data_IF_090743424307
#
_entry.id   IF_090743424307
#
_cell.length_a   1.000
_cell.length_b   1.000
_cell.length_c   1.000
_cell.angle_alpha   90.00
_cell.angle_beta   90.00
_cell.angle_gamma   90.00
#
_symmetry.space_group_name_H-M   'P 1'
#
loop_
_entity.id
_entity.type
_entity.pdbx_description
1 polymer ?
#
# COMPACT_ATOMS: atom_id res chain seq x y z
N UNK A 1 5.08 -13.16 -3.10
CA UNK A 1 4.42 -14.96 -2.14
C UNK A 1 5.14 -14.22 -0.90
N UNK A 2 6.70 -14.08 -0.30
CA UNK A 2 7.05 -13.56 0.98
C UNK A 2 6.09 -12.28 1.40
N UNK A 3 6.12 -11.53 0.75
CA UNK A 3 5.11 -10.10 1.35
C UNK A 3 3.72 -10.44 1.36
N UNK A 4 3.33 -11.35 0.46
CA UNK A 4 1.42 -11.70 0.69
C UNK A 4 1.42 -11.80 2.27
N UNK A 5 2.72 -13.39 2.38
CA UNK A 5 2.30 -13.98 3.79
C UNK A 5 2.43 -13.10 4.80
N UNK A 6 3.78 -11.81 4.75
CA UNK A 6 3.90 -10.85 5.46
C UNK A 6 2.47 -10.01 6.22
N UNK A 7 1.93 -9.87 5.14
CA UNK A 7 0.26 -9.22 5.19
C UNK A 7 -0.37 -10.58 5.73
N UNK A 8 -0.57 -11.47 5.41
CA UNK A 8 -1.37 -12.21 5.69
C UNK A 8 -1.08 -12.84 7.67
N UNK A 9 -0.34 -12.46 7.86
CA UNK A 9 0.32 -12.95 9.08
C UNK A 9 -0.32 -11.38 10.20
N UNK A 10 0.46 -10.38 9.36
CA UNK A 10 0.20 -8.97 10.15
C UNK A 10 -1.80 -8.72 10.28
N UNK A 11 -2.45 -9.33 9.19
CA UNK A 11 -3.97 -9.35 9.39
C UNK A 11 -4.95 -10.11 10.78
N UNK A 12 -3.97 -10.83 11.15
CA UNK A 12 -4.09 -12.43 12.25
C UNK A 12 -3.79 -11.44 13.46
N UNK A 13 -2.65 -10.70 13.27
CA UNK A 13 -2.10 -10.01 14.13
C UNK A 13 -3.39 -8.41 14.78
N UNK A 14 -3.50 -8.11 13.71
CA UNK A 14 -4.00 -6.85 14.07
C UNK A 14 -5.86 -7.15 14.66
N UNK A 15 -6.10 -8.28 13.91
CA UNK A 15 -7.53 -9.12 14.31
C UNK A 15 -7.58 -9.20 15.71
N UNK A 16 -6.62 -9.75 16.29
CA UNK A 16 -6.46 -10.45 17.94
C UNK A 16 -5.96 -8.87 18.08
N UNK A 17 -5.49 -8.13 17.82
CA UNK A 17 -4.96 -6.65 18.84
C UNK A 17 -6.22 -6.15 18.98
N UNK A 18 -7.22 -5.92 17.76
CA UNK A 18 -8.01 -5.19 17.64
C UNK A 18 -9.33 -5.26 18.43
N UNK A 19 -9.28 -6.59 18.79
CA UNK A 19 -10.19 -7.33 19.73
C UNK A 19 -9.99 -7.36 20.74
N UNK A 20 -8.18 -7.09 21.18
CA UNK A 20 -8.26 -7.18 23.03
C UNK A 20 -8.01 -5.37 23.25
N UNK A 21 -8.01 -4.88 21.63
CA UNK A 21 -7.97 -2.96 22.49
C UNK A 21 -9.01 -2.26 22.74
N UNK A 22 -10.52 -2.77 22.05
CA UNK A 22 -11.63 -2.60 22.26
C UNK A 22 -12.05 -1.22 20.85
N UNK A 23 -13.19 -1.18 21.09
CA UNK A 23 -13.15 0.07 19.32
C UNK A 23 -12.66 1.27 20.08
N UNK A 24 -12.71 2.12 20.63
CA UNK A 24 -12.44 3.36 20.68
C UNK A 24 -10.89 3.55 20.40
N UNK A 25 -10.00 2.66 21.48
CA UNK A 25 -8.30 2.72 21.07
C UNK A 25 -8.19 2.11 19.32
N UNK A 26 -8.83 0.85 18.72
CA UNK A 26 -8.33 0.87 17.80
C UNK A 26 -8.84 1.56 16.91
N UNK A 27 -9.78 2.97 16.85
CA UNK A 27 -10.52 3.82 16.14
C UNK A 27 -9.37 4.52 15.80
N UNK A 28 -9.03 5.13 17.01
CA UNK A 28 -7.80 5.90 16.62
C UNK A 28 -6.57 5.62 16.18
N UNK A 29 -5.94 4.27 16.84
CA UNK A 29 -4.63 3.76 15.95
C UNK A 29 -4.61 3.37 14.86
N UNK A 30 -6.41 3.56 13.74
CA UNK A 30 -6.01 3.38 12.69
C UNK A 30 -5.99 5.05 12.25
N UNK A 31 -6.81 5.87 12.87
CA UNK A 31 -6.90 7.13 12.32
C UNK A 31 -4.96 7.75 12.18
N UNK A 32 -4.65 7.14 13.33
CA UNK A 32 -2.97 7.86 12.95
C UNK A 32 -2.23 7.69 11.32
N UNK A 33 -2.54 6.28 10.86
CA UNK A 33 -2.30 5.94 9.61
C UNK A 33 -2.85 6.94 8.46
N UNK A 34 -3.80 7.49 8.12
CA UNK A 34 -4.80 8.41 7.83
C UNK A 34 -4.04 9.92 8.33
N UNK A 35 -3.42 10.37 9.26
CA UNK A 35 -3.09 11.31 9.95
C UNK A 35 -1.53 11.44 9.19
N UNK A 36 -0.63 10.49 9.03
CA UNK A 36 0.77 10.04 8.85
C UNK A 36 0.57 10.59 7.39
N UNK A 37 0.06 9.70 6.49
CA UNK A 37 -0.37 10.49 4.93
C UNK A 37 -0.17 11.56 5.05
N UNK A 38 -1.60 12.32 5.36
CA UNK A 38 -1.86 13.69 4.98
C UNK A 38 -0.84 14.66 5.54
N UNK A 39 -0.38 14.24 6.58
CA UNK A 39 0.87 15.47 7.18
C UNK A 39 2.02 15.07 6.24
N UNK A 40 2.37 13.89 6.35
CA UNK A 40 3.64 13.88 5.31
C UNK A 40 3.95 14.62 3.96
N UNK A 41 2.63 14.16 3.16
CA UNK A 41 2.58 14.88 2.24
C UNK A 41 2.32 16.59 2.42
N UNK A 42 1.96 16.75 3.14
CA UNK A 42 1.95 18.65 3.25
C UNK A 42 3.16 19.25 3.83
N UNK A 43 3.83 18.21 4.48
CA UNK A 43 5.30 18.53 5.19
C UNK A 43 6.35 18.37 3.57
N UNK A 44 6.24 18.01 3.02
CA UNK A 44 7.00 17.48 1.83
C UNK A 44 6.68 19.02 0.52
N UNK A 45 5.22 18.89 0.01
CA UNK A 45 5.19 20.34 -0.26
C UNK A 45 5.87 21.46 0.21
N UNK A 46 5.72 21.36 1.71
CA UNK A 46 6.11 23.28 2.26
C UNK A 46 7.68 22.98 2.34
N UNK A 47 8.16 21.91 2.48
CA UNK A 47 9.82 21.72 3.23
C UNK A 47 10.63 21.30 2.21
N UNK A 48 10.22 20.20 1.22
CA UNK A 48 11.01 19.32 0.26
C UNK A 48 11.04 19.64 -0.85
N UNK A 49 9.93 20.19 -1.53
CA UNK A 49 10.13 20.29 -2.99
C UNK A 49 10.75 21.09 -3.63
N UNK A 50 11.90 20.56 -3.23
CA UNK A 50 13.35 21.13 -3.81
C UNK A 50 13.70 20.04 -4.69
N UNK A 51 13.74 20.16 -6.40
CA UNK A 51 14.27 19.51 -7.26
C UNK A 51 15.51 19.30 -7.45
N UNK A 52 16.31 19.52 -5.93
CA UNK A 52 17.70 19.68 -5.95
C UNK A 52 18.16 18.65 -4.57
N UNK A 53 17.15 17.74 -4.41
CA UNK A 53 17.10 16.40 -3.55
C UNK A 53 17.42 15.25 -4.20
N UNK A 54 18.08 14.34 -4.49
CA UNK A 54 18.68 13.31 -4.72
C UNK A 54 17.59 12.21 -4.60
N UNK A 55 17.04 11.88 -5.98
CA UNK A 55 15.58 10.55 -5.48
C UNK A 55 15.51 9.67 -4.45
N UNK A 56 17.04 8.98 -4.25
CA UNK A 56 17.10 7.90 -3.28
C UNK A 56 17.20 8.59 -1.92
N UNK A 57 17.79 10.25 -1.89
CA UNK A 57 17.71 10.51 -0.01
C UNK A 57 15.92 11.18 -0.05
N UNK A 58 15.55 11.59 -0.89
CA UNK A 58 13.81 11.58 -0.57
C UNK A 58 13.06 10.46 0.07
N UNK A 59 13.21 9.07 -1.14
CA UNK A 59 12.79 8.35 -0.30
C UNK A 59 12.88 7.56 1.03
N UNK A 60 14.14 7.88 1.28
CA UNK A 60 14.99 7.72 2.87
C UNK A 60 14.15 8.75 3.72
N UNK A 61 14.00 10.18 3.43
CA UNK A 61 13.48 11.13 4.51
C UNK A 61 12.15 11.17 4.75
N UNK A 62 11.44 10.59 3.39
CA UNK A 62 10.48 10.17 3.59
C UNK A 62 10.06 8.97 4.50
N UNK A 63 10.55 7.54 4.31
CA UNK A 63 10.25 6.71 5.27
C UNK A 63 10.79 7.14 6.88
N UNK A 64 11.63 7.93 6.94
CA UNK A 64 12.79 8.54 8.19
C UNK A 64 11.06 9.61 8.65
N UNK A 65 10.60 10.33 8.08
CA UNK A 65 9.83 10.95 8.71
C UNK A 65 7.99 10.29 8.88
N UNK A 66 7.87 9.61 8.23
CA UNK A 66 6.66 8.45 8.58
C UNK A 66 7.11 7.45 9.54
N UNK A 67 8.07 6.77 9.95
CA UNK A 67 8.90 6.68 11.39
C UNK A 67 8.42 7.40 12.32
N UNK A 68 9.19 8.44 12.54
CA UNK A 68 9.10 9.65 13.36
C UNK A 68 7.52 9.52 13.69
N UNK A 69 6.64 9.95 13.09
CA UNK A 69 5.10 10.10 12.67
C UNK A 69 4.37 9.07 13.86
N UNK A 70 5.12 7.60 13.06
CA UNK A 70 4.41 6.76 13.42
C UNK A 70 4.73 6.29 15.35
N UNK A 71 6.19 6.99 15.69
CA UNK A 71 6.50 6.49 17.03
C UNK A 71 5.80 8.09 17.98
N UNK A 72 5.86 9.59 17.32
CA UNK A 72 5.07 10.42 17.66
C UNK A 72 3.40 9.78 17.84
N UNK A 73 2.69 9.70 17.16
CA UNK A 73 1.42 9.86 17.14
C UNK A 73 1.00 7.94 18.00
N UNK A 74 2.05 7.24 17.99
CA UNK A 74 1.77 5.94 19.22
C UNK A 74 1.66 6.57 20.27
N UNK A 75 2.79 7.58 20.88
CA UNK A 75 2.99 7.59 22.00
C UNK A 75 1.74 8.49 22.39
N UNK A 76 1.36 9.72 22.01
CA UNK A 76 0.07 10.49 21.96
C UNK A 76 -1.03 9.00 22.34
N UNK A 77 -0.97 8.05 21.83
CA UNK A 77 -2.22 7.03 21.92
C UNK A 77 -2.13 6.16 23.23
N UNK A 78 -0.88 6.11 23.81
CA UNK A 78 -0.52 5.48 24.67
C UNK A 78 -0.69 6.16 26.02
N UNK A 79 -0.39 8.01 26.05
CA UNK A 79 -0.89 8.37 26.81
C UNK A 79 -2.20 8.67 27.16
N UNK A 80 -2.89 8.85 26.29
CA UNK A 80 -4.33 9.10 26.20
C UNK A 80 -5.31 7.68 25.79
N UNK A 81 -4.52 6.60 26.86
CA UNK A 81 -4.87 5.23 26.40
C UNK A 81 -6.15 4.67 27.65
N UNK A 82 -5.55 5.44 28.35
CA UNK A 82 -6.98 4.87 29.66
C UNK A 82 -8.19 6.10 29.47
N UNK A 83 -8.11 7.17 28.92
CA UNK A 83 -9.45 7.87 28.40
C UNK A 83 -9.80 7.02 27.05
N UNK A 84 -8.81 6.92 26.13
CA UNK A 84 -9.66 6.55 24.61
C UNK A 84 -10.55 5.08 25.27
N UNK A 85 -9.76 4.11 26.16
CA UNK A 85 -10.58 2.95 26.93
C UNK A 85 -11.50 3.11 27.87
N UNK A 86 -11.59 4.35 28.61
CA UNK A 86 -13.43 4.75 29.11
C UNK A 86 -14.71 4.94 28.06
N UNK A 87 -14.36 5.27 26.69
CA UNK A 87 -15.21 5.66 26.21
C UNK A 87 -15.50 4.10 25.07
N UNK A 88 -16.01 2.94 25.62
CA UNK A 88 -16.04 1.46 25.74
C UNK A 88 -17.75 1.27 24.98
N UNK A 89 -18.10 0.95 23.91
CA UNK A 89 -19.19 0.66 23.49
C UNK A 89 -19.56 -0.57 24.40
N UNK A 90 -20.70 -0.38 24.70
CA UNK A 90 -21.03 -2.03 25.92
C UNK A 90 -20.64 -3.20 25.36
N UNK A 91 -21.99 -3.60 23.90
CA UNK A 91 -21.55 -4.99 24.15
C UNK A 91 -20.69 -5.09 22.44
N UNK A 92 -20.65 -4.49 21.47
CA UNK A 92 -20.24 -3.95 20.60
C UNK A 92 -18.44 -3.58 20.65
N UNK A 93 -18.13 -3.41 21.81
CA UNK A 93 -16.72 -3.06 21.75
C UNK A 93 -15.61 -3.66 20.91
N UNK A 94 -15.49 -4.81 21.57
CA UNK A 94 -14.74 -6.19 21.03
C UNK A 94 -14.92 -6.18 19.60
N UNK A 95 -15.74 -6.40 19.25
CA UNK A 95 -16.29 -6.72 17.57
C UNK A 95 -15.63 -5.57 16.82
N UNK A 96 -16.01 -4.22 17.06
CA UNK A 96 -16.01 -2.97 16.37
C UNK A 96 -14.59 -2.99 16.40
N UNK A 97 -13.55 -3.62 17.68
CA UNK A 97 -12.42 -3.36 17.56
C UNK A 97 -11.65 -4.64 16.66
N UNK A 98 -12.14 -5.48 16.14
CA UNK A 98 -11.86 -6.12 15.65
C UNK A 98 -12.28 -5.69 13.63
N UNK A 99 -13.17 -5.13 13.71
CA UNK A 99 -13.42 -4.66 12.39
C UNK A 99 -12.36 -3.37 12.21
N UNK A 100 -12.33 -2.38 12.79
CA UNK A 100 -11.15 -1.70 13.01
C UNK A 100 -9.59 -2.25 12.70
N UNK A 101 -9.23 -3.53 13.55
CA UNK A 101 -8.18 -3.83 13.20
C UNK A 101 -7.83 -4.51 12.10
N UNK A 102 -9.32 -4.98 11.15
CA UNK A 102 -9.25 -5.19 9.88
C UNK A 102 -8.89 -3.83 8.66
N UNK A 103 -9.91 -3.27 9.00
CA UNK A 103 -9.79 -2.19 8.38
C UNK A 103 -7.99 -1.07 8.05
N UNK A 104 -7.73 -1.20 9.39
CA UNK A 104 -6.47 -0.85 9.88
C UNK A 104 -5.26 -1.37 8.49
N UNK A 105 -4.88 -2.51 8.16
CA UNK A 105 -4.45 -3.11 7.38
C UNK A 105 -4.38 -2.17 6.09
N UNK A 106 -5.28 -2.01 5.55
CA UNK A 106 -5.69 -1.30 4.36
C UNK A 106 -4.70 -0.11 4.60
N UNK A 107 -4.74 1.00 5.30
CA UNK A 107 -4.17 1.89 5.54
C UNK A 107 -2.25 1.84 5.49
N UNK A 108 -1.99 0.56 6.06
CA UNK A 108 -0.46 0.46 6.88
C UNK A 108 -0.03 -0.65 5.12
N UNK A 109 -1.09 -1.25 4.43
CA UNK A 109 -0.91 -1.52 3.27
C UNK A 109 -0.65 -0.42 1.91
N UNK A 110 -1.06 0.43 1.80
CA UNK A 110 -0.91 1.52 1.22
C UNK A 110 0.59 2.27 1.51
N UNK A 111 0.89 2.97 2.81
CA UNK A 111 2.26 3.02 3.03
C UNK A 111 3.65 2.00 2.39
N UNK A 112 3.17 0.09 2.77
CA UNK A 112 4.03 -0.33 2.34
C UNK A 112 4.22 -0.65 1.19
N UNK A 113 3.16 -0.75 0.16
CA UNK A 113 2.91 -0.56 -1.18
C UNK A 113 3.40 0.45 -1.92
N UNK A 114 4.00 2.21 -1.44
CA UNK A 114 3.87 2.93 -2.08
C UNK A 114 5.89 2.61 -1.54
N UNK A 115 6.23 2.49 -0.26
CA UNK A 115 7.93 2.23 -0.23
C UNK A 115 8.29 1.09 -1.09
N UNK A 116 7.75 0.22 -1.74
CA UNK A 116 7.70 -0.54 -2.44
C UNK A 116 8.14 -0.23 -3.75
N UNK A 117 7.15 0.23 -4.66
CA UNK A 117 7.15 1.27 -5.70
C UNK A 117 8.02 2.22 -6.03
N UNK A 118 8.73 3.62 -5.26
CA UNK A 118 9.61 3.81 -5.01
C UNK A 118 10.68 2.93 -4.58
N UNK A 119 11.03 2.18 -3.93
CA UNK A 119 12.17 1.47 -3.62
C UNK A 119 12.63 0.45 -5.02
N UNK A 120 11.68 0.25 -5.34
CA UNK A 120 12.00 -0.76 -6.95
C UNK A 120 12.21 0.02 -8.03
N UNK A 121 12.70 0.95 -8.15
CA UNK A 121 13.59 2.33 -8.90
C UNK A 121 14.99 1.91 -8.60
N UNK A 122 15.26 1.55 -7.36
CA UNK A 122 16.50 1.48 -6.43
C UNK A 122 17.14 0.28 -6.45
N UNK A 123 16.22 -1.17 -5.92
CA UNK A 123 16.55 -2.10 -6.37
C UNK A 123 16.30 -3.29 -6.50
N UNK A 124 16.95 -3.85 -7.29
CA UNK A 124 16.81 -5.20 -8.07
C UNK A 124 15.88 -6.03 -7.22
N UNK A 125 16.16 -6.40 -5.65
CA UNK A 125 15.78 -7.48 -5.03
C UNK A 125 14.07 -6.84 -4.78
N UNK A 126 13.12 -5.70 -4.25
CA UNK A 126 12.66 -5.32 -4.31
C UNK A 126 11.56 -5.06 -5.58
N UNK A 127 12.20 -4.78 -6.97
CA UNK A 127 11.75 -5.09 -7.95
C UNK A 127 10.81 -6.33 -7.98
N UNK A 128 12.07 -7.69 -8.13
CA UNK A 128 11.37 -9.18 -7.55
C UNK A 128 10.23 -9.15 -7.17
N UNK A 129 10.32 -8.42 -5.51
CA UNK A 129 9.43 -8.68 -4.85
C UNK A 129 8.23 -8.25 -4.85
N UNK A 130 8.50 -6.97 -5.32
CA UNK A 130 6.95 -6.44 -5.95
C UNK A 130 6.46 -6.81 -7.50
N UNK A 131 6.90 -7.24 -7.86
CA UNK A 131 6.36 -8.19 -9.46
C UNK A 131 6.26 -9.42 -9.26
N UNK A 132 6.05 -10.35 -7.91
CA UNK A 132 5.69 -11.55 -7.33
C UNK A 132 4.72 -11.35 -6.86
N UNK A 133 4.39 -10.01 -6.01
CA UNK A 133 3.86 -10.18 -5.14
C UNK A 133 2.26 -9.78 -5.37
N UNK A 134 0.98 -10.61 -5.48
CA UNK A 134 -0.42 -10.08 -5.43
C UNK A 134 -0.71 -9.30 -4.86
N UNK A 135 -0.67 -8.73 -4.15
CA UNK A 135 -0.89 -7.78 -2.83
C UNK A 135 -0.35 -6.55 -3.61
N UNK A 136 0.58 -6.22 -4.06
CA UNK A 136 0.99 -5.23 -4.93
C UNK A 136 0.08 -5.15 -5.99
N UNK A 137 0.16 -6.20 -6.80
CA UNK A 137 -0.73 -6.39 -8.19
C UNK A 137 -1.76 -5.90 -7.72
N UNK A 138 -2.89 -6.50 -6.91
CA UNK A 138 -4.02 -5.87 -6.47
C UNK A 138 -4.08 -4.01 -6.02
N UNK A 139 -3.17 -3.97 -5.17
CA UNK A 139 -3.42 -2.66 -4.63
C UNK A 139 -2.90 -1.44 -6.10
N UNK A 140 -2.08 -1.95 -6.85
CA UNK A 140 -2.28 -1.59 -8.24
C UNK A 140 -2.96 -0.92 -8.92
N UNK A 141 -4.18 -1.72 -8.94
CA UNK A 141 -5.68 -1.27 -9.98
C UNK A 141 -6.24 -0.40 -9.09
N UNK A 142 -6.05 -0.32 -8.16
CA UNK A 142 -5.92 1.27 -7.50
C UNK A 142 -5.65 2.39 -6.83
N UNK A 143 -4.40 2.26 -6.73
CA UNK A 143 -3.16 2.98 -6.61
C UNK A 143 -3.09 4.80 -6.90
N UNK A 144 -3.81 4.62 -8.51
CA UNK A 144 -4.30 6.44 -8.77
C UNK A 144 -5.17 7.24 -8.09
N UNK A 145 -6.01 6.10 -7.67
CA UNK A 145 -6.99 7.06 -6.90
C UNK A 145 -6.50 7.58 -5.37
N UNK A 146 -5.85 7.16 -5.10
CA UNK A 146 -4.64 7.87 -3.98
C UNK A 146 -3.69 8.48 -3.94
N UNK A 147 -3.03 8.49 -5.57
CA UNK A 147 -1.56 8.66 -5.58
C UNK A 147 -1.16 10.39 -5.70
N UNK A 148 -2.48 11.53 -5.59
CA UNK A 148 -2.64 12.92 -5.33
C UNK A 148 -2.37 12.97 -3.85
N UNK A 149 -2.30 12.36 -2.76
CA UNK A 149 -2.49 12.07 -1.35
C UNK A 149 -0.75 12.10 -0.76
N UNK A 150 -0.14 11.89 -2.11
CA UNK A 150 1.37 11.18 -1.73
C UNK A 150 2.35 12.37 -2.40
N UNK A 151 3.40 12.74 -1.86
CA UNK A 151 4.07 14.02 -2.60
C UNK A 151 4.65 13.39 -3.70
N UNK A 152 5.26 14.48 -5.27
CA UNK A 152 5.14 14.51 -6.44
C UNK A 152 5.84 12.82 -6.84
N UNK A 153 7.21 12.87 -6.68
CA UNK A 153 7.72 12.02 -6.60
C UNK A 153 7.57 10.89 -6.18
N UNK A 154 6.66 10.26 -5.83
CA UNK A 154 6.05 9.27 -4.84
C UNK A 154 5.01 8.93 -6.47
N UNK A 155 4.30 9.93 -6.49
CA UNK A 155 2.92 10.30 -7.43
C UNK A 155 3.37 9.86 -8.88
N UNK A 156 4.57 10.42 -9.38
CA UNK A 156 5.32 10.14 -10.42
C UNK A 156 5.68 8.40 -10.66
N UNK A 157 6.31 8.15 -9.28
CA UNK A 157 6.45 6.50 -9.76
C UNK A 157 5.30 5.78 -9.31
N UNK A 158 4.36 5.99 -8.62
CA UNK A 158 2.89 4.96 -8.76
C UNK A 158 2.41 5.27 -10.27
N UNK A 159 2.45 6.44 -10.77
CA UNK A 159 1.95 6.38 -12.52
C UNK A 159 2.45 5.89 -12.87
N UNK A 160 3.97 5.82 -13.27
CA UNK A 160 4.48 5.20 -13.98
C UNK A 160 4.63 4.00 -13.88
N UNK A 161 4.88 3.56 -12.71
CA UNK A 161 4.00 1.66 -12.60
C UNK A 161 3.12 1.51 -13.08
N UNK A 162 2.12 1.99 -12.71
CA UNK A 162 0.77 2.04 -13.02
C UNK A 162 0.48 1.59 -14.96
N UNK A 163 1.21 2.50 -15.42
CA UNK A 163 1.25 2.41 -16.61
C UNK A 163 1.85 1.63 -18.04
N UNK A 164 3.21 1.39 -16.99
CA UNK A 164 3.94 0.47 -17.63
C UNK A 164 2.62 -0.95 -16.97
N UNK A 165 2.81 -1.17 -16.18
CA UNK A 165 1.92 -2.71 -15.88
C UNK A 165 0.90 -2.61 -16.62
N UNK A 166 -0.23 -1.70 -17.21
CA UNK A 166 -1.14 -1.64 -18.09
C UNK A 166 -0.27 -1.68 -19.95
N UNK A 167 0.44 -1.07 -19.87
CA UNK A 167 0.77 -1.21 -21.28
C UNK A 167 1.52 -2.99 -21.56
N UNK A 168 2.19 -3.67 -20.41
CA UNK A 168 2.27 -5.04 -20.42
C UNK A 168 1.43 -6.06 -20.68
N UNK A 169 0.06 -5.64 -20.28
CA UNK A 169 -0.87 -6.28 -20.09
C UNK A 169 -1.72 -6.04 -21.55
N UNK A 170 -1.64 -5.40 -22.68
CA UNK A 170 -1.98 -5.09 -23.41
C UNK A 170 -1.18 -5.79 -24.69
N UNK A 171 0.12 -5.47 -24.23
CA UNK A 171 1.16 -6.21 -25.20
C UNK A 171 1.03 -8.05 -25.17
N UNK A 172 0.59 -8.07 -24.00
CA UNK A 172 0.55 -9.89 -23.30
C UNK A 172 -1.02 -9.93 -24.13
N UNK A 173 -2.10 -9.67 -24.49
CA UNK A 173 -3.22 -9.64 -24.35
C UNK A 173 -3.18 -9.78 -26.17
N UNK A 174 -2.05 -8.72 -27.01
CA UNK A 174 -2.44 -8.95 -28.30
C UNK A 174 -1.40 -9.95 -29.03
N UNK A 175 0.04 -10.32 -28.60
CA UNK A 175 0.47 -10.83 -28.19
C UNK A 175 -0.20 -12.56 -28.49
N UNK A 176 -0.98 -12.78 -27.27
CA UNK A 176 -1.62 -14.43 -27.23
C UNK A 176 -3.09 -14.52 -28.11
N UNK A 177 -3.90 -13.22 -28.57
CA UNK A 177 -4.28 -13.01 -29.56
C UNK A 177 -4.26 -13.54 -30.78
N UNK A 178 -2.96 -12.81 -31.20
CA UNK A 178 -1.92 -13.33 -32.86
C UNK A 178 -1.54 -14.79 -32.47
N UNK A 179 -1.01 -15.19 -31.41
CA UNK A 179 -0.82 -16.65 -31.40
C UNK A 179 -2.30 -17.75 -31.38
N UNK A 180 -2.81 -17.52 -31.00
CA UNK A 180 -4.47 -18.08 -30.87
C UNK A 180 -4.86 -17.67 -32.52
N UNK A 181 -4.40 -16.73 -33.57
CA UNK A 181 -5.17 -16.72 -34.48
C UNK A 181 -4.38 -17.47 -35.46
N UNK A 182 -2.97 -17.45 -35.38
CA UNK A 182 -1.84 -18.73 -35.92
C UNK A 182 -2.37 -19.84 -35.48
N UNK A 183 -3.30 -20.30 -34.70
CA UNK A 183 -3.26 -21.18 -34.30
C UNK A 183 -4.35 -22.01 -35.25
N UNK A 184 -5.86 -21.11 -34.88
CA UNK A 184 -6.93 -21.51 -35.99
C UNK A 184 -6.67 -21.11 -37.28
N UNK A 185 -5.70 -20.66 -38.24
CA UNK A 185 -5.24 -20.68 -39.34
C UNK A 185 -4.44 -21.78 -39.91
N UNK A 186 -3.85 -22.65 -39.15
CA UNK A 186 -3.05 -23.41 -39.18
C UNK A 186 -4.31 -24.73 -38.64
N UNK A 187 -5.09 -24.91 -38.07
CA UNK A 187 -5.65 -26.61 -37.67
C UNK A 187 -7.41 -26.36 -39.21
N UNK A 188 -7.03 -24.56 -39.63
CA UNK A 188 -8.12 -24.91 -40.79
C UNK A 188 -7.15 -25.09 -41.89
N UNK A 189 -6.04 -24.84 -42.51
CA UNK A 189 -5.50 -25.43 -43.52
C UNK A 189 -5.11 -26.95 -43.57
N UNK A 190 -5.63 -27.63 -42.00
CA UNK A 190 -4.85 -29.10 -41.71
C UNK A 190 -5.99 -29.88 -42.33
N UNK A 191 -7.86 -28.94 -42.40
CA UNK A 191 -8.75 -29.64 -42.62
C UNK A 191 -9.28 -29.97 -44.33
N UNK A 192 -8.58 -28.54 -44.54
CA UNK A 192 -8.80 -28.67 -46.32
C UNK A 192 -7.48 -29.45 -47.24
N UNK A 193 -6.78 -30.21 -46.54
CA UNK A 193 -5.76 -31.52 -47.50
C UNK A 193 -6.10 -32.49 -46.67
#
# INVERSE_FOLDING_TARGET
MILDIGFIVLLVIFIILGYRRGFSLEFFNMFKYIFIIFITNHIYKFFLNSNRINPRNQLKIFIIMVVIQCIVYSAILIINGKFLQSIKMKKFDKFYGMMFGIMKIFFVAIIVYIIIITGSGYSRRIRELRDKSFSIQFMTKHALKFADSFPNFIKNDVEGYVISKREKQVINDVLSNYENFKMDEFEKNKIIN
#
